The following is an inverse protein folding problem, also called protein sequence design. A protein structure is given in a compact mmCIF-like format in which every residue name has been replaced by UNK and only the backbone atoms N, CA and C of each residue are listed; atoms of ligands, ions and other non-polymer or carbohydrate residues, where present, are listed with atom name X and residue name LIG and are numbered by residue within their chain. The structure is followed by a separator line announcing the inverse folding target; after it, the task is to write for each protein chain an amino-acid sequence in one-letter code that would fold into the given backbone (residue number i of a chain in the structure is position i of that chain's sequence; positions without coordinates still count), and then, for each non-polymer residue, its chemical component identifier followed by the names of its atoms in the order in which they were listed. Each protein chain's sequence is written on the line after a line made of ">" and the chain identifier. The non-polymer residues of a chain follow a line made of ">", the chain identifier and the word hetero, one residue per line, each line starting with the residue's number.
data_IF_498343248786
#
_entry.id   IF_498343248786
#
_cell.length_a   1.000
_cell.length_b   1.000
_cell.length_c   1.000
_cell.angle_alpha   90.00
_cell.angle_beta   90.00
_cell.angle_gamma   90.00
#
_symmetry.space_group_name_H-M   'P 1'
#
loop_
_entity.id
_entity.type
_entity.pdbx_description
1 polymer ?
#
# COMPACT_ATOMS: atom_id res chain seq x y z
N UNK A 1 -12.42 3.62 -4.71
CA UNK A 1 -13.34 3.12 -3.55
C UNK A 1 -14.01 2.01 -3.81
N UNK A 2 -13.50 0.94 -3.79
CA UNK A 2 -14.85 -0.18 -4.51
C UNK A 2 -15.53 -0.07 -2.96
N UNK A 3 -16.68 -0.86 -2.90
CA UNK A 3 -18.20 -1.23 -1.92
C UNK A 3 -18.86 -1.90 -2.65
N UNK A 4 -19.41 -2.67 -1.88
CA UNK A 4 -20.40 -3.90 -1.95
C UNK A 4 -21.79 -3.12 -1.01
N UNK A 5 -22.86 -3.37 -1.67
CA UNK A 5 -24.38 -3.34 -1.29
C UNK A 5 -24.61 -3.98 -1.16
N UNK A 6 -25.28 -4.79 0.14
CA UNK A 6 -25.72 -5.82 0.95
C UNK A 6 -27.02 -6.12 0.13
N UNK A 7 -28.12 -4.76 0.44
CA UNK A 7 -29.39 -4.90 0.50
C UNK A 7 -29.61 -4.20 -1.28
N UNK A 8 -31.22 -4.83 -1.79
CA UNK A 8 -31.50 -4.29 -3.03
C UNK A 8 -31.92 -2.98 -2.73
N UNK A 9 -32.05 -1.97 -3.57
CA UNK A 9 -33.22 -0.45 -4.03
C UNK A 9 -33.24 0.55 -2.64
N UNK A 10 -31.63 0.23 -2.33
CA UNK A 10 -31.51 1.56 -1.47
C UNK A 10 -30.77 2.63 -2.10
N UNK A 11 -30.64 3.84 -1.98
CA UNK A 11 -29.63 5.26 -1.83
C UNK A 11 -28.69 4.64 -1.33
N UNK A 12 -27.65 4.94 -1.95
CA UNK A 12 -26.29 4.86 -1.70
C UNK A 12 -25.60 6.43 -1.65
N UNK A 13 -25.38 6.83 -0.65
CA UNK A 13 -24.34 8.43 -1.01
C UNK A 13 -23.35 8.30 -0.58
N UNK A 14 -22.43 8.63 -1.49
CA UNK A 14 -20.97 8.96 -1.28
C UNK A 14 -20.47 10.21 -1.19
N UNK A 15 -20.38 10.68 0.51
CA UNK A 15 -19.65 12.32 0.72
C UNK A 15 -18.29 12.45 1.46
N UNK A 16 -17.37 13.13 0.61
CA UNK A 16 -15.86 13.32 0.47
C UNK A 16 -16.20 14.47 1.55
N UNK A 17 -15.18 14.58 2.59
CA UNK A 17 -15.13 16.09 3.82
C UNK A 17 -13.81 16.62 3.65
N UNK A 18 -13.29 17.38 3.70
CA UNK A 18 -12.13 17.70 4.59
C UNK A 18 -12.27 17.89 6.02
N UNK A 19 -10.54 17.49 6.59
CA UNK A 19 -10.41 18.07 8.10
C UNK A 19 -11.12 18.62 8.59
N UNK A 20 -12.04 19.72 8.31
CA UNK A 20 -13.05 20.80 8.87
C UNK A 20 -14.43 21.01 8.80
N UNK A 21 -14.97 19.83 8.20
CA UNK A 21 -16.36 19.14 7.67
C UNK A 21 -16.38 19.94 6.19
N UNK A 22 -16.02 20.74 5.42
CA UNK A 22 -15.91 21.07 3.92
C UNK A 22 -16.31 20.52 3.12
N UNK A 23 -17.58 20.13 2.40
CA UNK A 23 -17.47 19.28 1.17
C UNK A 23 -16.87 19.57 0.26
N UNK A 24 -16.05 18.52 -0.34
CA UNK A 24 -15.51 18.38 -1.29
C UNK A 24 -16.26 17.71 -2.86
N UNK A 25 -16.90 16.69 -2.54
CA UNK A 25 -17.68 16.10 -3.17
C UNK A 25 -18.68 15.34 -2.56
N UNK A 26 -19.80 14.89 -3.33
CA UNK A 26 -20.84 14.28 -2.86
C UNK A 26 -21.20 13.07 -4.33
N UNK A 27 -21.57 11.90 -4.34
CA UNK A 27 -22.34 11.51 -5.47
C UNK A 27 -23.26 10.97 -4.87
N UNK A 28 -24.37 10.48 -5.59
CA UNK A 28 -25.78 9.32 -5.06
C UNK A 28 -26.06 9.03 -6.32
N UNK A 29 -26.24 7.49 -5.96
CA UNK A 29 -26.61 6.27 -6.63
C UNK A 29 -28.03 6.05 -5.73
N UNK A 30 -28.99 6.69 -6.92
CA UNK A 30 -30.42 6.51 -6.07
C UNK A 30 -30.88 5.03 -6.24
N UNK A 31 -30.64 4.11 -6.65
CA UNK A 31 -31.29 2.72 -6.67
C UNK A 31 -29.81 1.89 -6.59
N UNK A 32 -29.70 1.02 -5.53
CA UNK A 32 -28.70 -0.06 -5.88
C UNK A 32 -28.92 -1.41 -5.89
N UNK A 33 -27.74 -2.57 -6.19
CA UNK A 33 -27.88 -3.54 -6.45
C UNK A 33 -27.52 -4.65 -5.67
N UNK A 34 -28.27 -5.57 -5.16
CA UNK A 34 -27.02 -6.02 -3.96
C UNK A 34 -26.31 -7.33 -4.26
N UNK A 35 -25.13 -7.32 -3.78
CA UNK A 35 -24.14 -7.92 -4.01
C UNK A 35 -23.38 -7.33 -5.31
N UNK A 36 -23.90 -6.40 -5.90
CA UNK A 36 -23.53 -5.83 -7.02
C UNK A 36 -21.97 -4.78 -6.29
N UNK A 37 -20.47 -4.71 -7.11
CA UNK A 37 -19.62 -3.98 -6.50
C UNK A 37 -19.71 -2.51 -7.37
N UNK A 38 -19.51 -1.38 -6.79
CA UNK A 38 -19.42 0.00 -7.04
C UNK A 38 -18.21 0.20 -6.54
N UNK A 39 -17.87 1.48 -7.98
CA UNK A 39 -16.75 2.34 -7.82
C UNK A 39 -17.11 3.54 -7.27
N UNK A 40 -16.12 4.26 -6.44
CA UNK A 40 -16.46 5.55 -6.17
C UNK A 40 -14.81 5.86 -6.88
N UNK A 41 -15.15 6.86 -8.35
CA UNK A 41 -13.56 7.69 -8.12
C UNK A 41 -13.82 8.88 -7.90
N UNK A 42 -12.90 9.20 -7.18
CA UNK A 42 -12.38 11.39 -6.58
C UNK A 42 -11.36 11.51 -7.31
N UNK A 43 -11.41 12.79 -8.11
CA UNK A 43 -10.63 13.76 -8.71
C UNK A 43 -10.34 15.13 -8.10
N UNK A 44 -9.14 14.98 -7.20
CA UNK A 44 -8.61 15.92 -6.36
C UNK A 44 -8.17 17.07 -7.26
N UNK A 45 -7.77 17.31 -8.79
CA UNK A 45 -7.23 17.90 -9.87
C UNK A 45 -8.08 19.25 -9.74
N UNK A 46 -9.51 19.09 -10.08
CA UNK A 46 -10.08 20.71 -9.72
C UNK A 46 -10.75 20.65 -8.23
N UNK A 47 -10.02 20.45 -7.05
CA UNK A 47 -10.79 20.90 -5.73
C UNK A 47 -9.66 21.85 -5.06
N UNK A 48 -10.39 22.89 -4.50
CA UNK A 48 -9.10 23.86 -3.64
C UNK A 48 -9.75 23.37 -2.29
N UNK A 49 -8.82 23.07 -1.61
CA UNK A 49 -8.69 22.33 -0.24
C UNK A 49 -8.13 23.74 0.36
N UNK A 50 -8.82 23.73 1.89
CA UNK A 50 -8.32 24.73 2.84
C UNK A 50 -7.05 24.55 3.35
N UNK A 51 -6.83 25.54 3.78
CA UNK A 51 -4.87 25.86 4.22
C UNK A 51 -5.12 24.82 5.29
N UNK A 52 -4.23 24.17 5.08
CA UNK A 52 -3.78 23.47 6.45
C UNK A 52 -4.71 21.79 6.23
N UNK A 53 -5.37 21.44 5.17
CA UNK A 53 -6.04 20.61 5.07
C UNK A 53 -5.11 19.03 5.34
N UNK A 54 -5.41 18.25 6.19
CA UNK A 54 -4.28 17.38 6.71
C UNK A 54 -4.76 15.60 6.21
N UNK A 55 -6.19 15.85 5.98
CA UNK A 55 -6.51 14.25 5.47
C UNK A 55 -8.07 15.27 5.16
N UNK A 56 -8.87 14.18 4.48
CA UNK A 56 -10.32 14.05 4.20
C UNK A 56 -10.81 12.30 4.78
N UNK A 57 -12.05 12.77 5.03
CA UNK A 57 -13.00 11.52 4.91
C UNK A 57 -14.38 11.44 4.00
N UNK A 58 -14.41 10.05 3.85
CA UNK A 58 -15.32 9.58 2.65
C UNK A 58 -16.36 8.53 3.29
N UNK A 59 -16.85 9.03 3.53
CA UNK A 59 -18.68 8.35 3.93
C UNK A 59 -19.31 7.83 3.08
N UNK A 60 -19.32 6.42 3.13
CA UNK A 60 -20.21 6.12 2.28
C UNK A 60 -21.78 5.68 3.06
N UNK A 61 -23.40 5.88 2.79
CA UNK A 61 -24.06 5.54 3.82
C UNK A 61 -25.33 4.91 2.69
N UNK A 62 -25.58 3.59 3.14
CA UNK A 62 -26.64 3.14 2.61
C UNK A 62 -27.71 2.26 3.57
N UNK A 63 -29.03 2.88 3.13
CA UNK A 63 -29.85 3.08 4.59
C UNK A 63 -29.17 3.26 6.00
N UNK A 64 -29.20 2.39 6.88
CA UNK A 64 -28.98 2.80 8.29
C UNK A 64 -27.93 2.39 8.17
N UNK A 65 -26.81 2.09 7.10
CA UNK A 65 -25.11 1.51 7.67
C UNK A 65 -24.66 2.55 7.37
N UNK A 66 -23.72 3.10 7.83
CA UNK A 66 -22.40 4.11 6.99
C UNK A 66 -20.82 3.77 7.37
N UNK A 67 -20.29 4.07 6.81
CA UNK A 67 -18.41 3.67 6.41
C UNK A 67 -17.88 4.67 6.63
N UNK A 68 -17.36 5.32 7.52
CA UNK A 68 -16.35 6.12 7.07
C UNK A 68 -14.32 5.73 6.59
N UNK A 69 -14.34 6.54 5.70
CA UNK A 69 -12.68 6.07 5.23
C UNK A 69 -11.99 7.56 5.01
N UNK A 70 -10.99 7.34 6.05
CA UNK A 70 -9.76 8.46 6.34
C UNK A 70 -8.83 8.45 5.37
N UNK A 71 -8.29 9.35 4.35
CA UNK A 71 -7.60 9.40 3.81
C UNK A 71 -6.27 10.70 4.14
N UNK A 72 -5.05 10.30 4.29
CA UNK A 72 -4.32 11.03 4.51
C UNK A 72 -3.62 12.06 3.74
N UNK A 73 -3.64 13.36 3.64
CA UNK A 73 -2.81 13.94 2.51
C UNK A 73 -1.27 13.84 2.79
N UNK A 74 -0.67 13.29 1.80
CA UNK A 74 0.71 13.64 2.08
C UNK A 74 1.11 15.35 1.07
N UNK A 75 1.64 16.08 1.39
CA UNK A 75 1.45 17.54 1.45
C UNK A 75 2.62 17.62 0.85
N UNK A 76 3.95 17.42 1.60
CA UNK A 76 5.93 17.75 1.23
C UNK A 76 6.30 16.03 1.65
N UNK A 77 5.98 14.78 1.09
CA UNK A 77 6.74 13.86 1.31
C UNK A 77 8.52 13.89 1.47
N UNK A 78 9.11 13.60 2.62
CA UNK A 78 10.49 13.84 2.35
C UNK A 78 11.22 13.04 0.90
N UNK A 79 10.91 11.65 0.63
CA UNK A 79 11.16 10.69 -0.51
C UNK A 79 9.67 10.61 -1.35
N UNK A 80 10.23 10.02 -2.70
CA UNK A 80 9.37 9.85 -3.32
C UNK A 80 8.33 8.98 -3.09
N UNK A 81 6.81 9.07 -3.00
CA UNK A 81 5.94 7.74 -2.29
C UNK A 81 6.33 6.77 -3.50
N UNK A 82 6.22 5.80 -2.63
CA UNK A 82 6.31 4.02 -3.52
C UNK A 82 4.85 3.81 -3.29
N UNK A 83 4.61 3.19 -4.14
CA UNK A 83 3.12 2.29 -4.94
C UNK A 83 3.36 0.74 -4.15
N UNK A 84 2.66 0.35 -3.52
CA UNK A 84 2.37 -1.20 -3.70
C UNK A 84 1.24 -1.74 -3.74
N UNK A 85 0.62 -2.80 -4.11
CA UNK A 85 -0.70 -3.54 -3.96
C UNK A 85 -0.28 -4.81 -3.91
N UNK A 86 -0.55 -5.04 -2.39
CA UNK A 86 -0.92 -6.46 -1.94
C UNK A 86 -2.24 -6.84 -1.62
N UNK A 87 -2.75 -8.28 -1.77
CA UNK A 87 -4.15 -9.24 -1.76
C UNK A 87 -4.43 -9.05 -0.06
N UNK A 88 -4.94 -8.60 0.02
CA UNK A 88 -5.63 -8.87 1.65
C UNK A 88 -6.22 -10.50 1.52
N UNK A 89 -6.60 -10.85 3.18
CA UNK A 89 -7.49 -11.62 3.53
C UNK A 89 -8.45 -12.01 3.12
N UNK A 90 -9.13 -11.13 2.05
CA UNK A 90 -10.32 -11.46 1.28
C UNK A 90 -9.99 -12.22 -0.19
N UNK A 91 -9.13 -11.56 -0.45
CA UNK A 91 -8.37 -11.84 -2.44
C UNK A 91 -8.73 -10.60 -2.95
N UNK A 92 -8.95 -9.00 -2.12
CA UNK A 92 -9.03 -8.55 -3.02
C UNK A 92 -7.07 -7.36 -2.94
N UNK A 93 -6.91 -6.88 -4.11
CA UNK A 93 -5.92 -6.15 -4.21
C UNK A 93 -6.08 -4.78 -3.75
N UNK A 94 -5.41 -4.35 -3.09
CA UNK A 94 -5.16 -3.00 -1.76
C UNK A 94 -3.81 -2.24 -2.35
N UNK A 95 -4.32 -0.98 -2.29
CA UNK A 95 -3.40 0.20 -2.56
C UNK A 95 -2.58 -0.22 -0.88
N UNK A 96 -1.26 0.52 -1.29
CA UNK A 96 -0.27 0.86 -0.10
C UNK A 96 0.50 1.92 -0.45
N UNK A 97 0.67 3.13 0.62
CA UNK A 97 1.66 3.95 0.06
C UNK A 97 2.65 4.06 1.19
N UNK A 98 3.38 4.22 0.87
CA UNK A 98 4.82 4.70 1.60
C UNK A 98 5.82 5.96 1.17
N UNK A 99 5.67 7.01 2.12
CA UNK A 99 6.73 7.83 2.19
C UNK A 99 8.07 8.16 2.27
N UNK A 100 8.25 6.89 3.06
CA UNK A 100 9.88 6.64 3.83
C UNK A 100 10.75 6.47 2.67
N UNK A 101 11.99 6.09 3.12
CA UNK A 101 12.88 5.82 2.01
C UNK A 101 13.23 4.26 1.38
N UNK A 102 14.07 4.16 -0.10
CA UNK A 102 14.04 2.85 -0.19
C UNK A 102 15.66 3.04 -0.22
N UNK A 103 16.09 1.60 -0.09
CA UNK A 103 17.47 1.24 0.81
C UNK A 103 17.58 0.08 -0.80
N UNK A 104 18.38 -0.25 -1.56
CA UNK A 104 18.99 -1.47 -2.09
C UNK A 104 20.69 -1.83 -1.75
N UNK A 105 20.78 -3.00 -0.83
CA UNK A 105 21.40 -3.74 -0.21
C UNK A 105 21.67 -4.89 -2.11
N UNK A 106 22.72 -5.01 -1.90
CA UNK A 106 23.41 -6.11 -3.22
C UNK A 106 24.20 -7.19 -2.37
N UNK A 107 23.76 -8.04 -1.85
CA UNK A 107 24.65 -9.55 -1.49
C UNK A 107 25.26 -10.10 -2.93
N UNK A 108 26.39 -10.34 -2.57
CA UNK A 108 26.72 -11.59 -3.17
C UNK A 108 27.23 -12.45 -2.62
N UNK A 109 26.81 -14.01 -3.44
CA UNK A 109 27.20 -14.72 -2.88
C UNK A 109 27.98 -15.44 -4.25
N UNK A 110 29.29 -15.69 -3.70
CA UNK A 110 30.60 -16.39 -4.43
C UNK A 110 30.59 -17.96 -4.23
N UNK A 111 30.19 -18.51 -5.38
CA UNK A 111 30.80 -20.42 -5.28
C UNK A 111 31.98 -20.32 -6.01
N UNK A 112 32.83 -20.94 -4.62
CA UNK A 112 34.32 -21.33 -5.40
C UNK A 112 34.56 -22.72 -5.30
N UNK A 113 35.82 -22.94 -5.75
CA UNK A 113 36.64 -24.24 -5.48
C UNK A 113 38.30 -24.05 -5.93
N UNK A 114 38.84 -25.19 -4.84
CA UNK A 114 39.94 -25.39 -4.75
C UNK A 114 40.39 -26.13 -5.84
N UNK A 115 41.19 -25.67 -6.57
CA UNK A 115 42.37 -26.20 -7.73
C UNK A 115 43.03 -27.30 -7.28
N UNK A 116 43.53 -27.98 -7.62
CA UNK A 116 44.69 -29.26 -7.21
C UNK A 116 45.85 -28.37 -7.10
N UNK A 117 46.18 -27.24 -7.51
CA UNK A 117 47.56 -26.48 -7.19
C UNK A 117 47.42 -25.64 -6.20
N UNK A 118 46.32 -26.12 -5.46
CA UNK A 118 45.88 -25.25 -3.50
C UNK A 118 45.20 -23.67 -4.10
N UNK A 119 44.89 -23.18 -5.84
CA UNK A 119 44.62 -22.21 -5.86
C UNK A 119 42.87 -22.12 -5.79
N UNK A 120 42.52 -20.86 -5.20
CA UNK A 120 40.88 -20.89 -5.48
C UNK A 120 40.19 -19.95 -6.62
N UNK A 121 39.25 -21.10 -7.52
CA UNK A 121 38.45 -20.37 -8.53
C UNK A 121 37.18 -20.09 -8.38
N UNK A 122 36.98 -18.50 -8.25
CA UNK A 122 35.70 -18.42 -8.26
C UNK A 122 34.70 -18.90 -9.66
N UNK A 123 34.24 -19.66 -9.61
CA UNK A 123 33.22 -20.46 -10.75
C UNK A 123 31.87 -19.63 -11.07
N UNK A 124 31.16 -19.22 -10.02
CA UNK A 124 29.70 -18.20 -10.03
C UNK A 124 29.77 -17.52 -9.28
N UNK A 125 29.04 -16.34 -9.59
CA UNK A 125 28.90 -15.24 -8.26
C UNK A 125 27.41 -14.80 -8.81
N UNK A 126 26.72 -15.41 -7.70
CA UNK A 126 25.55 -14.80 -7.81
C UNK A 126 24.97 -13.54 -6.91
N UNK A 127 24.13 -12.90 -7.53
CA UNK A 127 23.83 -11.13 -7.31
C UNK A 127 22.65 -11.64 -6.67
N UNK A 128 22.81 -11.11 -5.41
CA UNK A 128 21.21 -11.33 -4.98
C UNK A 128 20.92 -9.59 -4.40
N UNK A 129 19.82 -8.83 -5.12
CA UNK A 129 19.93 -7.55 -4.26
C UNK A 129 18.13 -7.77 -3.58
N UNK A 130 18.64 -7.37 -1.98
CA UNK A 130 17.52 -7.17 -1.39
C UNK A 130 17.26 -5.64 -0.94
N UNK A 131 15.78 -5.27 -0.90
CA UNK A 131 15.33 -3.82 -0.60
C UNK A 131 14.84 -3.62 0.31
N UNK A 132 14.65 -2.99 0.82
CA UNK A 132 14.40 -2.45 2.43
C UNK A 132 13.65 -0.70 1.90
N UNK A 133 12.02 -0.66 1.99
CA UNK A 133 11.03 0.02 2.04
C UNK A 133 10.71 1.04 3.52
N UNK A 134 11.54 1.82 4.04
CA UNK A 134 10.79 2.75 5.12
C UNK A 134 9.19 3.09 4.96
N UNK A 135 8.27 2.95 5.72
CA UNK A 135 7.25 2.69 5.56
C UNK A 135 6.60 4.60 5.45
N UNK A 136 7.75 5.32 6.39
CA UNK A 136 7.98 6.61 7.02
C UNK A 136 6.75 6.92 7.66
N UNK A 137 6.37 8.04 8.59
CA UNK A 137 5.69 8.23 9.43
C UNK A 137 4.16 7.88 9.55
N UNK A 138 3.86 6.19 10.26
CA UNK A 138 2.66 5.81 10.19
C UNK A 138 1.55 6.54 10.87
N UNK A 139 0.62 6.52 11.48
CA UNK A 139 -0.90 6.91 11.78
C UNK A 139 -1.31 5.44 12.75
N UNK A 140 -1.78 5.47 14.18
CA UNK A 140 -2.00 4.51 14.45
C UNK A 140 -2.98 3.33 13.56
N UNK A 141 -4.00 4.04 12.75
CA UNK A 141 -4.85 3.27 11.65
C UNK A 141 -4.31 2.53 11.01
N UNK A 142 -2.82 3.21 10.11
CA UNK A 142 -2.00 2.52 9.01
C UNK A 142 -1.14 1.62 9.42
N UNK A 143 -1.16 1.49 10.97
CA UNK A 143 -0.25 0.22 11.37
C UNK A 143 -1.08 -1.43 11.09
N UNK A 144 -2.48 -1.23 10.77
CA UNK A 144 -2.82 -2.45 10.38
C UNK A 144 -2.56 -2.83 8.74
N UNK A 145 -2.32 -1.68 7.96
CA UNK A 145 -2.35 -1.50 6.76
C UNK A 145 -0.50 -2.71 6.39
N UNK A 146 0.35 -2.03 7.21
CA UNK A 146 1.49 -2.20 7.46
C UNK A 146 1.83 -3.83 7.61
N UNK A 147 0.93 -4.60 8.71
CA UNK A 147 1.15 -5.76 9.15
C UNK A 147 0.56 -6.58 8.00
N UNK A 148 -1.07 -6.23 7.40
CA UNK A 148 -1.53 -6.92 6.43
C UNK A 148 -0.70 -6.70 4.78
N UNK A 149 0.53 -5.82 5.15
CA UNK A 149 1.15 -5.73 3.65
C UNK A 149 2.13 -6.74 4.10
N UNK A 150 3.14 -6.93 4.80
CA UNK A 150 4.04 -8.12 5.78
C UNK A 150 3.98 -9.31 5.64
N UNK A 151 2.16 -9.41 5.61
CA UNK A 151 2.01 -11.12 5.91
C UNK A 151 0.68 -11.29 4.97
N UNK A 152 0.94 -10.53 3.84
CA UNK A 152 0.29 -10.69 2.11
C UNK A 152 1.56 -11.99 1.54
N UNK A 153 0.89 -12.66 0.93
CA UNK A 153 0.97 -13.82 -0.08
C UNK A 153 1.00 -13.30 -1.48
N UNK A 154 0.96 -12.21 -2.20
CA UNK A 154 1.07 -11.82 -3.42
C UNK A 154 1.24 -9.89 -3.18
N UNK A 155 1.96 -9.27 -3.43
CA UNK A 155 2.83 -7.75 -3.44
C UNK A 155 3.11 -7.33 -4.55
N UNK A 156 2.73 -6.71 -5.23
CA UNK A 156 3.59 -5.95 -6.13
C UNK A 156 3.78 -4.44 -6.04
N UNK A 157 5.22 -3.92 -6.14
CA UNK A 157 5.80 -2.82 -6.17
C UNK A 157 5.98 -2.07 -7.53
N UNK A 158 5.58 -0.91 -7.61
CA UNK A 158 5.53 -0.06 -9.15
C UNK A 158 7.37 0.33 -9.21
N UNK A 159 7.55 0.25 -9.99
CA UNK A 159 9.02 0.48 -10.38
C UNK A 159 9.56 0.95 -11.67
N UNK A 160 9.73 2.15 -11.94
CA UNK A 160 9.53 2.86 -13.01
C UNK A 160 8.24 2.63 -14.26
N UNK A 161 7.06 2.55 -13.49
CA UNK A 161 5.50 2.76 -13.88
C UNK A 161 5.82 1.08 -14.20
N UNK A 162 6.57 0.22 -13.81
CA UNK A 162 6.16 -1.34 -14.30
C UNK A 162 6.07 -1.81 -12.93
N UNK A 163 4.77 -2.87 -12.45
CA UNK A 163 4.12 -3.85 -11.26
C UNK A 163 5.14 -5.02 -11.42
N UNK A 164 5.91 -5.07 -10.50
CA UNK A 164 6.77 -6.00 -10.03
C UNK A 164 6.35 -6.80 -8.79
N UNK A 165 6.01 -8.01 -9.19
CA UNK A 165 6.22 -8.97 -7.73
C UNK A 165 7.06 -8.91 -6.73
N UNK A 166 6.77 -8.78 -5.84
CA UNK A 166 7.86 -8.93 -4.96
C UNK A 166 7.38 -10.24 -3.51
N UNK A 167 8.76 -10.30 -2.86
CA UNK A 167 8.55 -11.49 -2.02
C UNK A 167 8.99 -10.50 -0.42
N UNK A 168 8.22 -10.61 0.41
CA UNK A 168 8.26 -9.70 1.39
C UNK A 168 8.76 -11.04 2.21
N UNK A 169 9.95 -10.86 2.62
CA UNK A 169 11.19 -11.22 3.62
C UNK A 169 11.55 -10.83 5.20
N UNK A 170 9.80 -10.01 5.53
CA UNK A 170 10.24 -9.74 7.04
C UNK A 170 10.06 -10.73 7.82
N UNK A 171 12.08 -10.23 8.20
CA UNK A 171 12.43 -11.66 9.56
C UNK A 171 12.33 -11.08 10.82
N UNK A 172 11.83 -9.36 10.76
CA UNK A 172 12.08 -8.73 11.98
C UNK A 172 10.59 -8.62 12.53
N UNK A 173 10.71 -9.01 13.94
CA UNK A 173 9.01 -8.24 14.19
C UNK A 173 8.69 -7.17 13.64
N UNK A 174 7.19 -6.55 13.78
CA UNK A 174 6.82 -5.25 13.36
C UNK A 174 6.06 -4.85 14.92
N UNK A 175 7.16 -4.35 15.77
CA UNK A 175 6.98 -3.63 16.88
C UNK A 175 6.25 -1.98 16.67
N UNK A 176 5.43 -2.67 17.06
CA UNK A 176 4.03 -0.98 17.50
C UNK A 176 4.22 -0.59 19.53
N UNK A 177 4.41 0.27 19.39
CA UNK A 177 4.76 0.68 20.87
C UNK A 177 3.78 1.91 21.37
N UNK A 178 2.81 1.66 22.51
CA UNK A 178 1.93 2.38 22.29
C UNK A 178 1.73 4.05 22.73
N UNK A 179 3.66 4.12 23.09
CA UNK A 179 3.16 5.57 23.14
C UNK A 179 4.59 6.35 22.49
N UNK A 180 4.61 5.81 21.38
CA UNK A 180 5.71 6.56 20.42
C UNK A 180 4.75 6.77 19.61
N UNK A 181 4.78 8.54 19.35
CA UNK A 181 3.53 9.50 18.47
C UNK A 181 4.16 9.16 16.56
N UNK A 182 5.32 8.98 16.43
CA UNK A 182 5.58 8.44 15.02
C UNK A 182 6.36 7.42 15.11
N UNK A 183 5.98 6.11 14.36
CA UNK A 183 6.30 4.65 13.77
C UNK A 183 6.86 4.91 12.32
N UNK A 184 7.62 4.33 12.13
CA UNK A 184 8.34 3.54 10.83
C UNK A 184 8.35 2.79 11.02
N UNK A 185 8.53 1.43 10.11
CA UNK A 185 8.59 0.65 9.78
C UNK A 185 9.42 0.10 8.91
N UNK A 186 9.68 -0.60 8.58
CA UNK A 186 11.10 -1.24 7.49
C UNK A 186 11.04 -2.92 6.83
N UNK A 187 10.11 -2.68 5.67
CA UNK A 187 9.75 -3.58 5.03
C UNK A 187 10.71 -4.35 4.20
N UNK A 188 11.28 -5.06 4.30
CA UNK A 188 12.57 -5.82 3.47
C UNK A 188 11.61 -6.83 2.08
N UNK A 189 12.53 -7.13 1.23
CA UNK A 189 12.18 -8.09 0.06
C UNK A 189 12.89 -8.23 -0.97
N UNK A 190 12.47 -8.96 -1.67
CA UNK A 190 13.21 -9.38 -2.95
C UNK A 190 12.37 -9.39 -4.45
N UNK A 191 13.05 -9.21 -5.29
CA UNK A 191 11.81 -9.67 -6.32
C UNK A 191 11.92 -10.99 -7.10
N UNK A 192 10.73 -10.90 -7.45
CA UNK A 192 10.38 -12.65 -7.54
C UNK A 192 11.46 -12.92 -9.14
N UNK A 193 11.59 -13.77 -9.44
CA UNK A 193 12.53 -14.10 -10.64
C UNK A 193 11.40 -14.52 -11.70
N UNK A 194 10.31 -14.86 -11.32
CA UNK A 194 9.05 -15.13 -12.32
C UNK A 194 8.00 -14.67 -11.74
N UNK A 195 7.24 -13.92 -12.15
CA UNK A 195 5.62 -13.15 -11.77
C UNK A 195 4.82 -12.92 -13.15
N UNK A 196 3.87 -13.09 -13.84
CA UNK A 196 2.96 -12.50 -14.67
C UNK A 196 2.53 -11.61 -13.82
N UNK A 197 2.51 -10.40 -14.15
CA UNK A 197 1.95 -8.83 -13.57
C UNK A 197 0.41 -9.10 -14.05
N UNK A 198 -0.73 -8.90 -12.25
CA UNK A 198 -1.54 -9.28 -12.78
C UNK A 198 -2.41 -7.84 -14.21
N UNK A 199 -3.01 -7.87 -14.08
CA UNK A 199 -3.69 -6.75 -14.78
C UNK A 199 -5.12 -6.34 -14.07
N UNK A 200 -3.86 -4.91 -13.62
CA UNK A 200 -4.53 -4.12 -12.32
C UNK A 200 -5.27 -2.95 -13.09
#
# INVERSE_FOLDING_TARGET
>A
IPFIVKTEAEAVVVLTKDNFGGIINTQTIASSTAKKIYQYDFDLSGVTLAANTTYFETTITCGATTITLRYRLMLLPDFPVKELYFKNNFGYFIPAYFDGELETANGFKVDDYQSADGSSVIFEIQEDALYTINTGSLLTDERAVVTQVANAHEVYFKINNVWTKINTSTKKELEFRDKKHNYSQDLTFTFSKSGKVPNI
#
